data_IF_117169335893
#
_entry.id   IF_117169335893
#
_cell.length_a   1.000
_cell.length_b   1.000
_cell.length_c   1.000
_cell.angle_alpha   90.00
_cell.angle_beta   90.00
_cell.angle_gamma   90.00
#
_symmetry.space_group_name_H-M   'P 1'
#
loop_
_entity.id
_entity.type
_entity.pdbx_description
1 polymer ?
#
# COMPACT_ATOMS: atom_id res chain seq x y z
N UNK A 1 23.01 19.23 18.05
CA UNK A 1 22.89 17.72 18.79
C UNK A 1 22.74 16.55 17.46
N UNK A 2 22.64 16.73 16.24
CA UNK A 2 22.85 15.41 15.19
C UNK A 2 24.03 15.13 15.30
N UNK A 3 25.34 15.61 15.32
CA UNK A 3 26.60 14.98 15.34
C UNK A 3 26.93 14.23 16.92
N UNK A 4 26.30 14.75 17.66
CA UNK A 4 26.92 14.10 19.09
C UNK A 4 25.77 12.71 18.77
N UNK A 5 24.33 12.69 18.96
CA UNK A 5 23.85 11.22 18.43
C UNK A 5 24.44 10.14 17.54
N UNK A 6 24.83 10.66 16.17
CA UNK A 6 25.31 10.26 15.46
C UNK A 6 27.21 9.50 15.59
N UNK A 7 27.75 10.26 16.79
CA UNK A 7 29.22 9.37 17.10
C UNK A 7 28.90 8.89 18.29
N UNK A 8 28.07 8.32 19.03
CA UNK A 8 27.65 7.79 19.89
C UNK A 8 27.00 6.08 18.77
N UNK A 9 26.14 6.74 18.24
CA UNK A 9 25.56 5.86 17.71
C UNK A 9 27.16 4.57 16.70
N UNK A 10 27.88 5.50 15.84
CA UNK A 10 28.81 4.78 15.24
C UNK A 10 29.61 3.72 16.46
N UNK A 11 30.06 4.58 17.34
CA UNK A 11 30.79 3.61 18.62
C UNK A 11 30.28 2.66 19.21
N UNK A 12 28.80 2.81 19.15
CA UNK A 12 28.02 1.29 19.98
C UNK A 12 27.62 0.22 18.56
N UNK A 13 27.41 1.14 16.95
CA UNK A 13 27.43 0.05 16.26
C UNK A 13 29.14 -0.95 16.10
N UNK A 14 30.00 -0.33 16.10
CA UNK A 14 31.47 -0.20 16.20
C UNK A 14 31.45 -2.17 17.20
N UNK A 15 30.95 -1.92 18.53
CA UNK A 15 30.86 -2.60 19.42
C UNK A 15 30.08 -3.62 18.95
N UNK A 16 28.96 -3.74 18.79
CA UNK A 16 27.58 -4.62 17.94
C UNK A 16 28.42 -5.33 17.28
N UNK A 17 28.99 -5.30 15.94
CA UNK A 17 29.52 -5.80 14.81
C UNK A 17 30.50 -6.44 14.97
N UNK A 18 30.92 -6.48 16.06
CA UNK A 18 32.93 -7.62 17.12
C UNK A 18 32.26 -9.12 16.68
N UNK A 19 31.15 -8.99 16.81
CA UNK A 19 30.55 -10.63 17.12
C UNK A 19 30.53 -11.56 15.75
N UNK A 20 29.98 -10.40 14.87
CA UNK A 20 29.61 -10.69 13.29
C UNK A 20 30.91 -10.65 12.75
N UNK A 21 31.64 -9.38 12.56
CA UNK A 21 32.80 -9.51 11.81
C UNK A 21 34.16 -9.61 12.25
N UNK A 22 34.25 -9.46 13.39
CA UNK A 22 35.44 -9.42 14.53
C UNK A 22 35.89 -8.31 14.57
N UNK A 23 37.13 -8.10 15.50
CA UNK A 23 37.68 -7.07 16.48
C UNK A 23 38.15 -6.07 15.37
N UNK A 24 38.30 -4.51 16.36
CA UNK A 24 38.88 -3.82 15.15
C UNK A 24 37.73 -3.08 13.77
N UNK A 25 36.76 -3.81 14.22
CA UNK A 25 35.92 -2.82 13.25
C UNK A 25 35.55 -1.56 13.70
N UNK A 26 35.69 -0.84 12.20
CA UNK A 26 35.43 0.81 12.59
C UNK A 26 34.07 1.01 11.33
N UNK A 27 32.92 1.83 11.97
CA UNK A 27 32.10 2.02 11.00
C UNK A 27 32.40 3.86 10.54
N UNK A 28 32.57 3.36 9.25
CA UNK A 28 32.25 4.43 8.27
C UNK A 28 31.27 5.21 7.85
N UNK A 29 31.11 6.32 7.14
CA UNK A 29 30.09 7.26 6.18
C UNK A 29 28.60 7.03 6.63
N UNK A 30 28.55 6.62 8.26
CA UNK A 30 26.80 6.22 8.90
C UNK A 30 26.09 7.94 8.31
N UNK A 31 24.91 7.21 7.53
CA UNK A 31 24.15 8.46 7.29
C UNK A 31 22.64 7.65 7.35
N UNK A 32 21.81 8.77 7.76
CA UNK A 32 20.27 8.20 7.80
C UNK A 32 19.89 8.15 6.22
N UNK A 33 19.00 7.31 6.22
CA UNK A 33 18.06 7.43 4.65
C UNK A 33 16.89 8.24 4.94
N UNK A 34 16.32 8.76 3.81
CA UNK A 34 15.33 8.84 4.43
C UNK A 34 14.42 7.91 3.11
N UNK A 35 13.54 7.30 3.83
CA UNK A 35 12.18 6.60 3.69
C UNK A 35 12.23 5.70 4.99
N UNK A 36 10.76 5.12 4.44
CA UNK A 36 10.48 3.81 6.15
C UNK A 36 9.19 4.39 7.29
N UNK A 37 8.26 4.32 7.22
CA UNK A 37 6.89 4.14 7.86
C UNK A 37 6.88 4.06 9.12
N UNK A 38 7.34 2.78 9.32
CA UNK A 38 7.59 2.22 10.73
C UNK A 38 8.96 2.39 11.67
N UNK A 39 9.89 2.18 10.69
CA UNK A 39 11.45 2.19 11.22
C UNK A 39 12.26 2.99 10.55
N UNK A 40 13.08 2.93 11.25
CA UNK A 40 14.75 3.93 10.78
C UNK A 40 15.69 3.35 10.32
N UNK A 41 15.71 3.75 9.15
CA UNK A 41 17.09 2.93 7.65
C UNK A 41 18.40 3.94 8.33
N UNK A 42 19.29 3.22 8.46
CA UNK A 42 20.83 3.77 8.20
C UNK A 42 21.57 3.29 7.28
N UNK A 43 22.49 3.60 6.50
CA UNK A 43 23.38 3.19 5.65
C UNK A 43 25.07 3.74 6.36
N UNK A 44 26.11 2.56 6.21
CA UNK A 44 27.32 2.80 6.49
C UNK A 44 28.24 1.95 6.06
N UNK A 45 29.26 2.28 6.29
CA UNK A 45 30.62 0.83 5.96
C UNK A 45 31.22 0.31 7.44
N UNK A 46 31.38 -1.06 7.53
CA UNK A 46 32.18 -2.10 8.44
C UNK A 46 33.18 -1.67 7.67
N UNK A 47 34.41 -1.46 8.31
CA UNK A 47 36.18 -1.40 7.80
C UNK A 47 36.75 -2.39 8.95
N UNK A 48 37.07 -3.25 8.70
CA UNK A 48 38.10 -4.32 9.56
C UNK A 48 39.03 -4.93 8.56
N UNK A 49 40.66 -4.15 9.34
CA UNK A 49 41.76 -4.62 8.28
C UNK A 49 41.73 -3.48 6.97
N UNK A 50 41.36 -4.23 5.74
CA UNK A 50 42.06 -3.80 4.65
C UNK A 50 40.38 -3.95 4.07
N UNK A 51 39.80 -5.16 4.48
CA UNK A 51 37.68 -4.99 4.36
C UNK A 51 36.75 -4.11 4.68
N UNK A 52 35.80 -3.76 2.96
CA UNK A 52 35.14 -2.92 3.73
C UNK A 52 33.62 -3.63 3.08
N UNK A 53 32.85 -3.51 3.97
CA UNK A 53 31.29 -4.23 4.03
C UNK A 53 30.26 -3.11 3.90
N UNK A 54 29.53 -2.55 3.26
CA UNK A 54 28.61 -1.71 2.98
C UNK A 54 27.36 -2.34 3.86
N UNK A 55 26.76 -1.92 4.74
CA UNK A 55 25.60 -2.58 5.70
C UNK A 55 24.67 -1.55 5.79
N UNK A 56 23.38 -1.85 6.14
CA UNK A 56 22.03 -0.87 6.59
C UNK A 56 21.70 -1.38 7.58
N UNK A 57 21.50 -0.49 8.86
CA UNK A 57 21.24 -0.42 10.40
C UNK A 57 19.66 -0.17 9.79
N UNK A 58 18.53 -1.41 10.30
CA UNK A 58 17.14 -0.81 10.61
C UNK A 58 16.88 -1.13 11.86
N UNK A 59 15.94 -0.05 12.44
CA UNK A 59 16.01 0.58 13.94
C UNK A 59 14.53 0.98 14.47
N UNK A 60 13.69 0.52 15.24
CA UNK A 60 12.61 1.11 15.72
C UNK A 60 12.14 0.85 16.93
N UNK A 61 11.12 1.17 17.85
CA UNK A 61 10.45 0.55 19.12
C UNK A 61 10.29 -0.64 18.85
N UNK A 62 9.63 -1.57 19.93
CA UNK A 62 8.70 -2.53 19.87
C UNK A 62 7.42 -2.36 20.00
N UNK A 63 6.40 -3.00 18.45
CA UNK A 63 5.57 -2.90 18.94
C UNK A 63 4.56 -4.43 18.45
N UNK A 64 3.45 -4.09 19.23
CA UNK A 64 2.79 -5.60 19.28
C UNK A 64 2.44 -5.80 17.63
N UNK A 65 2.59 -5.01 16.54
CA UNK A 65 1.90 -5.47 15.31
C UNK A 65 2.69 -5.87 14.38
N UNK A 66 3.82 -5.30 14.56
CA UNK A 66 5.09 -5.86 13.28
C UNK A 66 5.68 -7.16 13.76
N UNK A 67 6.49 -8.30 13.01
CA UNK A 67 7.43 -9.35 13.29
C UNK A 67 8.89 -8.83 14.12
N UNK A 68 9.66 -8.91 15.26
CA UNK A 68 10.45 -8.68 15.57
C UNK A 68 11.68 -8.49 14.77
N UNK A 69 12.68 -8.32 14.99
CA UNK A 69 13.72 -8.03 14.42
C UNK A 69 14.24 -9.67 13.94
N UNK A 70 13.98 -10.34 15.37
CA UNK A 70 14.56 -11.64 15.00
C UNK A 70 14.18 -12.92 13.83
N UNK A 71 12.70 -12.13 14.64
CA UNK A 71 11.54 -13.34 13.51
C UNK A 71 11.76 -12.82 11.97
N UNK A 72 12.35 -11.29 12.02
CA UNK A 72 12.43 -11.22 10.51
C UNK A 72 13.51 -11.55 9.52
N UNK A 73 14.72 -11.69 10.83
CA UNK A 73 15.98 -12.16 10.27
C UNK A 73 15.66 -13.94 9.95
N UNK A 74 14.87 -14.13 10.86
CA UNK A 74 14.59 -15.62 10.61
C UNK A 74 13.94 -16.28 9.25
N UNK A 75 12.92 -15.48 9.01
CA UNK A 75 12.06 -15.45 7.90
C UNK A 75 12.52 -15.40 6.37
N UNK A 76 13.84 -14.02 6.54
CA UNK A 76 14.45 -13.80 5.65
C UNK A 76 15.81 -14.79 5.14
N UNK A 77 16.13 -15.76 6.32
CA UNK A 77 17.28 -16.53 6.26
C UNK A 77 16.33 -18.07 5.66
N UNK A 78 15.16 -18.28 5.93
CA UNK A 78 14.04 -19.41 5.36
C UNK A 78 14.05 -19.08 4.16
N UNK A 79 13.58 -17.50 3.32
CA UNK A 79 13.34 -17.52 2.58
C UNK A 79 14.45 -17.58 1.24
N UNK A 80 15.80 -17.07 1.87
CA UNK A 80 16.82 -16.75 0.81
C UNK A 80 17.67 -18.64 0.78
N UNK A 81 17.64 -19.49 1.97
CA UNK A 81 17.35 -20.88 1.69
C UNK A 81 16.89 -21.61 1.00
N UNK A 82 15.11 -20.85 0.53
CA UNK A 82 14.27 -21.53 -0.81
C UNK A 82 14.78 -20.90 -1.84
N UNK A 83 15.81 -19.76 -2.39
CA UNK A 83 15.78 -19.41 -3.41
C UNK A 83 15.83 -17.81 -3.50
N UNK A 84 14.90 -17.10 -2.35
CA UNK A 84 14.36 -15.51 -2.30
C UNK A 84 15.97 -14.60 -2.50
N UNK A 85 15.42 -13.53 -3.54
CA UNK A 85 16.27 -12.74 -3.16
C UNK A 85 16.25 -11.72 -2.22
N UNK A 86 16.89 -11.89 -1.12
CA UNK A 86 16.80 -11.15 -0.09
C UNK A 86 18.11 -10.57 0.39
N UNK A 87 17.84 -9.11 1.43
CA UNK A 87 19.65 -8.98 1.63
C UNK A 87 20.07 -10.17 3.03
N UNK A 88 21.31 -10.20 3.05
CA UNK A 88 21.89 -11.13 4.02
C UNK A 88 21.34 -10.61 5.65
N UNK A 89 21.15 -10.88 6.20
CA UNK A 89 21.25 -10.68 7.49
C UNK A 89 22.11 -11.20 8.79
N UNK A 90 22.87 -9.89 9.03
CA UNK A 90 24.48 -10.47 9.99
C UNK A 90 23.93 -10.66 11.17
N UNK A 91 23.04 -9.48 11.71
CA UNK A 91 22.68 -9.42 13.24
C UNK A 91 20.96 -8.98 13.13
N UNK A 92 20.52 -9.44 14.08
CA UNK A 92 19.05 -8.89 14.92
C UNK A 92 19.08 -9.45 16.01
N UNK A 93 18.62 -8.26 16.99
CA UNK A 93 18.30 -8.79 18.35
C UNK A 93 16.89 -7.47 18.51
N UNK A 94 15.58 -7.98 19.16
CA UNK A 94 14.74 -7.60 20.02
C UNK A 94 14.79 -6.80 21.10
N UNK A 95 16.51 -6.95 21.58
CA UNK A 95 16.58 -5.90 23.14
C UNK A 95 16.95 -4.98 22.57
N UNK A 96 16.51 -3.91 23.41
CA UNK A 96 16.77 -2.39 22.88
C UNK A 96 18.18 -1.92 23.68
N UNK A 97 19.06 -2.98 24.54
CA UNK A 97 20.41 -2.45 25.44
C UNK A 97 21.67 -2.26 24.17
N UNK A 98 21.48 -2.52 23.45
CA UNK A 98 23.07 -2.15 22.28
C UNK A 98 22.62 -0.82 22.15
N UNK A 99 21.87 -1.01 21.10
CA UNK A 99 21.64 0.48 20.73
C UNK A 99 20.85 1.60 20.69
N UNK A 100 19.59 1.33 22.04
CA UNK A 100 18.42 1.81 22.16
C UNK A 100 17.02 1.57 21.79
N UNK A 101 16.99 1.10 20.77
CA UNK A 101 15.91 0.06 20.24
C UNK A 101 16.13 -1.28 19.97
N UNK A 102 15.47 -2.09 19.55
CA UNK A 102 15.71 -3.34 18.27
C UNK A 102 16.26 -2.51 17.36
N UNK A 103 16.98 -3.80 16.63
CA UNK A 103 17.58 -3.42 15.14
C UNK A 103 18.08 -5.07 14.88
N UNK A 104 18.41 -4.07 13.34
CA UNK A 104 18.98 -5.69 12.55
C UNK A 104 19.95 -4.85 11.34
N UNK A 105 20.95 -5.40 11.25
CA UNK A 105 22.21 -5.16 10.54
C UNK A 105 21.99 -6.51 9.08
N UNK A 106 21.79 -5.69 7.93
CA UNK A 106 22.29 -7.17 6.84
C UNK A 106 23.09 -6.15 6.07
N UNK A 107 23.26 -6.66 4.65
CA UNK A 107 24.07 -6.43 3.67
C UNK A 107 23.71 -5.28 2.77
N UNK A 108 23.72 -4.13 2.36
CA UNK A 108 23.64 -3.22 1.45
C UNK A 108 23.69 -3.87 0.30
N UNK A 109 22.06 -3.92 -0.77
CA UNK A 109 22.01 -4.34 -2.19
C UNK A 109 21.67 -3.12 -2.52
N UNK A 110 22.07 -2.63 -3.54
CA UNK A 110 22.06 -1.65 -4.77
C UNK A 110 21.13 -1.72 -5.56
N UNK A 111 20.40 -0.40 -5.89
CA UNK A 111 19.52 -0.54 -6.85
C UNK A 111 18.67 0.86 -6.90
N UNK A 112 17.31 0.67 -7.21
CA UNK A 112 16.52 1.87 -7.35
C UNK A 112 15.28 1.23 -6.42
N UNK A 113 14.44 1.70 -5.49
CA UNK A 113 12.81 1.71 -5.11
C UNK A 113 12.07 2.24 -5.29
N UNK A 114 12.11 3.60 -5.73
CA UNK A 114 10.94 4.55 -5.93
C UNK A 114 10.80 3.56 -7.18
N UNK A 115 9.23 3.44 -7.44
CA UNK A 115 8.57 2.51 -8.45
C UNK A 115 8.29 3.65 -9.85
N UNK A 116 7.91 4.67 -9.69
CA UNK A 116 8.19 5.67 -10.37
C UNK A 116 9.43 5.87 -11.42
N UNK A 117 10.25 5.81 -10.80
CA UNK A 117 11.89 5.77 -11.68
C UNK A 117 12.17 4.52 -12.43
N UNK A 118 11.82 3.19 -11.36
CA UNK A 118 12.10 1.66 -12.32
C UNK A 118 11.22 1.91 -13.04
N UNK A 119 9.64 2.30 -13.58
CA UNK A 119 9.02 2.53 -14.45
C UNK A 119 9.37 3.27 -15.51
N UNK A 120 10.12 4.52 -15.36
CA UNK A 120 10.70 5.25 -16.31
C UNK A 120 12.18 4.82 -16.85
N UNK A 121 13.04 3.67 -16.06
CA UNK A 121 14.22 3.23 -16.55
C UNK A 121 13.79 2.00 -17.80
N UNK A 122 12.68 1.61 -17.00
CA UNK A 122 11.94 -0.45 -17.66
C UNK A 122 11.18 0.53 -19.01
N UNK A 123 10.83 1.80 -18.91
CA UNK A 123 10.26 2.28 -20.35
C UNK A 123 11.83 2.51 -21.70
N UNK A 124 12.58 3.47 -20.68
CA UNK A 124 13.38 3.95 -21.99
C UNK A 124 14.69 2.70 -22.29
N UNK A 125 14.94 1.68 -21.19
CA UNK A 125 15.60 0.53 -21.55
C UNK A 125 15.11 -0.66 -23.00
N UNK A 126 15.38 -1.97 -21.73
CA UNK A 126 14.69 -3.23 -22.54
C UNK A 126 13.08 -2.99 -22.64
N UNK A 127 12.63 -2.35 -22.52
CA UNK A 127 11.10 -1.57 -22.81
C UNK A 127 10.20 -2.94 -22.11
N UNK A 128 9.22 -3.81 -23.00
CA UNK A 128 8.74 -5.06 -22.93
C UNK A 128 9.34 -5.94 -22.11
N UNK A 129 10.70 -5.97 -22.85
CA UNK A 129 11.27 -7.58 -22.33
C UNK A 129 11.94 -7.26 -21.21
N UNK A 130 12.51 -6.02 -20.56
CA UNK A 130 12.68 -5.62 -19.72
C UNK A 130 11.90 -5.52 -18.25
N UNK A 131 10.60 -5.68 -18.30
CA UNK A 131 9.47 -5.97 -17.94
C UNK A 131 8.60 -6.84 -17.68
N UNK A 132 8.67 -7.68 -18.73
CA UNK A 132 8.04 -9.24 -18.66
C UNK A 132 9.64 -10.43 -17.84
N UNK A 133 10.72 -9.83 -17.99
CA UNK A 133 11.73 -10.73 -16.84
C UNK A 133 11.58 -10.02 -15.43
N UNK A 134 11.37 -8.60 -15.17
CA UNK A 134 11.18 -8.53 -13.66
C UNK A 134 9.89 -8.94 -13.62
N UNK A 135 9.08 -9.20 -14.12
CA UNK A 135 7.34 -9.90 -13.82
C UNK A 135 8.00 -11.14 -13.53
N UNK A 136 8.61 -12.11 -14.39
CA UNK A 136 9.37 -13.65 -14.08
C UNK A 136 9.99 -13.35 -12.78
N UNK A 137 11.02 -12.66 -12.52
CA UNK A 137 11.76 -12.90 -11.29
C UNK A 137 11.04 -12.32 -9.96
N UNK A 138 9.78 -11.47 -10.04
CA UNK A 138 8.86 -11.46 -9.00
C UNK A 138 8.26 -12.63 -8.73
N UNK A 139 7.71 -13.12 -9.60
CA UNK A 139 6.98 -14.70 -9.50
C UNK A 139 7.74 -15.69 -9.00
N UNK A 140 9.32 -15.51 -9.60
CA UNK A 140 10.01 -16.30 -9.16
C UNK A 140 10.01 -16.52 -7.65
N UNK A 141 10.45 -15.32 -7.25
CA UNK A 141 10.61 -14.65 -5.94
C UNK A 141 9.30 -15.29 -5.08
N UNK A 142 8.48 -14.73 -4.80
CA UNK A 142 7.40 -14.90 -4.06
C UNK A 142 6.57 -16.90 -4.53
N UNK A 143 7.38 -17.44 -5.15
CA UNK A 143 6.98 -19.01 -5.03
C UNK A 143 8.59 -19.40 -3.97
N UNK A 144 9.64 -18.65 -4.44
CA UNK A 144 10.48 -19.13 -3.30
C UNK A 144 10.30 -18.96 -1.81
N UNK A 145 9.65 -17.45 -1.46
CA UNK A 145 9.43 -17.24 -0.41
C UNK A 145 8.30 -18.62 0.02
N UNK A 146 7.03 -18.53 -0.75
CA UNK A 146 5.91 -19.82 -0.52
C UNK A 146 6.53 -20.97 -0.18
N UNK A 147 8.07 -21.78 -1.03
CA UNK A 147 8.91 -22.52 -0.49
C UNK A 147 9.43 -22.50 0.91
N UNK A 148 9.63 -21.53 1.22
CA UNK A 148 10.31 -21.51 2.52
C UNK A 148 9.64 -22.10 4.04
N UNK A 149 10.23 -22.61 5.08
CA UNK A 149 9.82 -23.21 6.11
C UNK A 149 8.73 -22.51 6.73
N UNK A 150 7.20 -22.83 6.66
CA UNK A 150 6.76 -21.86 7.63
C UNK A 150 6.45 -22.25 8.94
N UNK A 151 6.99 -23.36 9.45
CA UNK A 151 6.89 -23.74 10.83
C UNK A 151 7.94 -22.72 12.22
N UNK A 152 8.77 -21.95 11.36
CA UNK A 152 9.87 -21.55 12.34
C UNK A 152 9.03 -20.31 13.64
N UNK A 153 10.04 -20.22 14.40
CA UNK A 153 9.23 -19.82 16.17
C UNK A 153 8.88 -18.64 15.88
N UNK A 154 7.53 -18.16 16.35
CA UNK A 154 7.07 -17.10 16.47
C UNK A 154 6.17 -16.51 15.33
N UNK A 155 6.01 -17.12 13.97
CA UNK A 155 5.28 -17.01 13.27
C UNK A 155 3.77 -17.27 13.47
N UNK A 156 2.94 -15.76 13.15
CA UNK A 156 1.32 -15.82 13.38
C UNK A 156 1.14 -17.20 12.51
N UNK A 157 -0.50 -17.44 13.24
CA UNK A 157 -1.27 -17.72 11.73
C UNK A 157 -2.60 -16.99 12.31
N UNK A 158 -2.70 -16.29 11.22
CA UNK A 158 -3.86 -15.85 11.13
C UNK A 158 -4.99 -15.91 10.11
N UNK A 159 -6.27 -16.13 10.13
CA UNK A 159 -7.67 -15.58 9.47
C UNK A 159 -7.67 -14.49 8.78
N UNK A 160 -6.86 -14.21 7.38
CA UNK A 160 -6.73 -12.71 7.26
C UNK A 160 -8.25 -11.46 7.24
N UNK A 161 -9.28 -12.12 6.98
CA UNK A 161 -10.54 -11.98 6.48
C UNK A 161 -11.32 -11.70 8.42
N UNK A 162 -11.13 -12.74 9.43
CA UNK A 162 -11.39 -12.21 10.74
C UNK A 162 -10.18 -11.13 11.07
N UNK A 163 -9.67 -11.15 10.87
CA UNK A 163 -8.36 -9.76 11.10
C UNK A 163 -8.84 -8.74 10.70
N UNK A 164 -8.60 -8.58 9.36
CA UNK A 164 -8.95 -7.14 9.10
C UNK A 164 -10.61 -6.52 9.39
N UNK A 165 -11.67 -7.70 9.63
CA UNK A 165 -12.73 -7.81 10.21
C UNK A 165 -12.78 -6.94 11.57
N UNK A 166 -11.91 -7.33 12.38
CA UNK A 166 -11.57 -7.06 13.69
C UNK A 166 -10.71 -6.15 13.75
N UNK A 167 -10.04 -5.32 13.18
CA UNK A 167 -9.35 -4.10 13.23
C UNK A 167 -10.33 -3.22 12.44
N UNK A 168 -11.64 -3.49 11.46
CA UNK A 168 -11.86 -2.49 11.34
C UNK A 168 -13.17 -1.95 12.45
N UNK A 169 -13.95 -3.11 12.88
CA UNK A 169 -14.61 -3.04 13.99
C UNK A 169 -14.07 -2.43 15.35
N UNK A 170 -13.14 -2.34 15.89
CA UNK A 170 -12.34 -1.82 16.81
C UNK A 170 -12.07 -0.45 16.57
N UNK A 171 -11.72 -0.07 14.91
CA UNK A 171 -11.83 1.32 14.14
C UNK A 171 -13.31 1.95 14.88
N UNK A 172 -14.32 1.27 14.70
CA UNK A 172 -15.64 1.92 14.96
C UNK A 172 -15.75 3.03 13.41
N UNK A 173 -14.82 3.06 12.52
CA UNK A 173 -15.87 3.65 11.39
C UNK A 173 -15.87 2.10 9.82
N UNK A 174 -16.63 2.20 9.62
CA UNK A 174 -17.06 1.49 8.47
C UNK A 174 -17.61 2.02 7.40
N UNK A 175 -17.84 1.71 5.85
CA UNK A 175 -18.47 2.06 5.12
C UNK A 175 -19.37 1.35 4.63
N UNK A 176 -20.82 1.50 3.66
CA UNK A 176 -21.65 0.44 3.32
C UNK A 176 -20.94 -0.30 2.34
N UNK A 177 -19.62 0.00 1.47
CA UNK A 177 -19.42 -0.67 0.56
C UNK A 177 -18.14 -1.61 0.99
N UNK A 178 -17.58 -1.30 2.56
CA UNK A 178 -17.21 -2.38 3.06
C UNK A 178 -17.21 -3.63 3.73
N UNK A 179 -19.09 -2.82 4.54
CA UNK A 179 -19.55 -4.08 4.79
C UNK A 179 -20.77 -5.38 3.67
N UNK A 180 -20.19 -4.67 2.52
CA UNK A 180 -20.64 -5.60 1.13
C UNK A 180 -19.99 -6.28 0.96
N UNK A 181 -18.86 -5.77 1.08
CA UNK A 181 -17.17 -6.56 0.48
C UNK A 181 -17.00 -7.48 2.18
N UNK A 182 -17.40 -7.51 2.89
CA UNK A 182 -17.23 -8.45 4.07
C UNK A 182 -18.24 -9.79 3.67
N UNK A 183 -19.22 -9.14 3.36
CA UNK A 183 -20.75 -10.07 3.42
C UNK A 183 -20.42 -11.04 2.03
N UNK A 184 -19.56 -10.39 1.10
CA UNK A 184 -19.68 -11.29 -0.26
C UNK A 184 -18.56 -11.89 -0.21
N UNK A 185 -17.40 -11.86 0.86
CA UNK A 185 -16.31 -12.39 1.39
C UNK A 185 -16.22 -13.93 1.80
N UNK A 186 -16.97 -13.43 3.19
CA UNK A 186 -18.01 -14.64 3.95
C UNK A 186 -18.97 -15.39 3.41
N UNK A 187 -19.64 -15.35 1.97
CA UNK A 187 -20.47 -16.13 1.40
C UNK A 187 -19.57 -17.00 0.37
N UNK A 188 -18.36 -16.28 -0.31
CA UNK A 188 -17.69 -16.93 -1.39
C UNK A 188 -16.35 -17.51 -0.95
N UNK A 189 -16.17 -18.04 0.41
CA UNK A 189 -14.97 -18.41 0.81
C UNK A 189 -14.75 -19.37 0.37
N UNK A 190 -13.38 -19.46 -0.42
CA UNK A 190 -12.59 -20.65 -1.25
C UNK A 190 -12.44 -21.87 -0.13
N UNK A 191 -12.10 -23.00 -0.44
CA UNK A 191 -11.45 -24.15 0.57
C UNK A 191 -10.15 -23.65 0.77
N UNK A 192 -9.89 -23.84 2.29
CA UNK A 192 -8.48 -23.56 2.76
C UNK A 192 -7.36 -24.40 1.68
N UNK A 193 -6.37 -23.65 0.92
CA UNK A 193 -4.93 -24.41 0.68
C UNK A 193 -4.08 -24.75 1.71
N UNK A 194 -2.60 -25.48 1.13
CA UNK A 194 -1.58 -25.63 2.03
C UNK A 194 -0.71 -24.05 2.79
N UNK A 195 -0.55 -24.32 4.38
CA UNK A 195 -0.24 -22.92 4.37
C UNK A 195 0.94 -22.87 4.07
N UNK A 196 1.73 -21.41 3.87
CA UNK A 196 3.18 -21.17 3.61
C UNK A 196 3.46 -19.97 4.60
N UNK A 197 4.80 -19.73 4.26
CA UNK A 197 5.30 -18.51 4.88
C UNK A 197 4.90 -17.59 3.31
N UNK A 198 4.28 -16.48 4.29
CA UNK A 198 3.56 -14.97 3.44
C UNK A 198 4.32 -13.56 4.01
N UNK A 199 4.77 -13.11 2.78
CA UNK A 199 5.35 -11.80 3.56
C UNK A 199 4.61 -11.17 3.70
N UNK A 200 3.64 -10.87 3.48
CA UNK A 200 2.20 -9.97 3.71
C UNK A 200 2.44 -8.72 3.25
N UNK A 201 3.59 -8.22 2.64
CA UNK A 201 3.39 -7.00 1.67
C UNK A 201 4.06 -7.12 0.56
N UNK A 202 4.44 -8.05 -0.02
CA UNK A 202 4.63 -8.12 -1.41
C UNK A 202 4.00 -7.28 -2.18
N UNK A 203 5.50 -6.34 -2.49
CA UNK A 203 4.39 -5.17 -3.57
C UNK A 203 6.07 -4.54 -4.36
N UNK A 204 5.68 -3.75 -5.45
CA UNK A 204 6.50 -3.04 -5.98
C UNK A 204 7.70 -2.40 -5.06
N UNK A 205 6.80 -1.69 -4.68
CA UNK A 205 7.22 -0.67 -3.54
C UNK A 205 8.51 -1.03 -2.44
N UNK A 206 8.27 -2.48 -2.38
CA UNK A 206 9.13 -3.04 -1.37
C UNK A 206 10.41 -3.99 -2.37
N UNK A 207 10.62 -3.59 -3.09
CA UNK A 207 11.50 -4.09 -3.97
C UNK A 207 12.82 -3.37 -4.41
N UNK A 208 13.89 -3.77 -4.60
CA UNK A 208 15.13 -3.10 -5.14
C UNK A 208 15.23 -3.85 -6.45
N UNK A 209 15.26 -3.26 -7.23
CA UNK A 209 15.60 -3.63 -8.44
C UNK A 209 16.53 -2.84 -9.56
N UNK A 210 17.65 -3.73 -9.96
CA UNK A 210 19.05 -2.82 -10.60
C UNK A 210 18.99 -3.31 -12.10
N UNK A 211 18.95 -2.45 -12.52
CA UNK A 211 18.85 -2.69 -13.73
C UNK A 211 17.33 -2.56 -14.45
N UNK A 212 17.24 -3.96 -14.76
CA UNK A 212 15.58 -4.53 -15.20
C UNK A 212 15.55 -5.96 -14.43
N UNK A 213 16.51 -6.26 -13.21
CA UNK A 213 16.38 -7.24 -12.44
C UNK A 213 15.97 -7.02 -11.06
N UNK A 214 15.46 -7.95 -10.89
CA UNK A 214 14.77 -8.10 -9.47
C UNK A 214 16.25 -8.19 -8.34
N UNK A 215 16.78 -7.07 -7.41
CA UNK A 215 17.95 -7.25 -6.66
C UNK A 215 17.55 -7.97 -5.26
N UNK A 216 16.65 -7.77 -4.33
CA UNK A 216 16.06 -7.96 -3.37
C UNK A 216 14.65 -7.60 -2.96
N UNK A 217 14.09 -8.72 -2.07
CA UNK A 217 12.73 -8.58 -1.73
C UNK A 217 13.16 -7.73 -0.05
N UNK A 218 12.19 -6.44 0.33
CA UNK A 218 12.61 -5.95 1.22
C UNK A 218 11.34 -6.43 2.87
N UNK A 219 11.51 -5.56 3.72
CA UNK A 219 10.06 -5.50 4.41
C UNK A 219 9.36 -6.55 4.90
N UNK A 220 10.00 -6.92 5.94
CA UNK A 220 9.55 -8.89 5.96
C UNK A 220 8.64 -8.15 6.98
N UNK A 221 8.17 -7.32 7.90
CA UNK A 221 7.89 -6.57 9.16
C UNK A 221 6.24 -7.15 8.97
N UNK A 222 5.35 -7.62 8.06
CA UNK A 222 4.15 -8.30 7.97
C UNK A 222 4.40 -9.90 8.29
N UNK A 223 5.79 -10.74 8.34
CA UNK A 223 5.50 -11.93 7.68
C UNK A 223 5.05 -12.55 8.79
N UNK A 224 4.26 -13.91 8.38
CA UNK A 224 3.46 -14.34 9.00
C UNK A 224 2.97 -16.04 8.33
N UNK A 225 2.31 -16.80 8.69
CA UNK A 225 1.75 -18.23 8.21
C UNK A 225 0.45 -18.17 7.55
N UNK A 226 0.30 -18.29 6.34
CA UNK A 226 -0.85 -17.62 5.50
C UNK A 226 -1.01 -18.65 3.97
N UNK A 227 -1.81 -18.13 3.60
CA UNK A 227 -1.88 -18.42 2.28
C UNK A 227 -0.91 -18.43 0.52
N UNK A 228 -0.48 -18.65 -0.02
CA UNK A 228 0.20 -18.09 -1.25
C UNK A 228 -0.79 -16.74 -2.03
N UNK A 229 -2.34 -16.66 -1.75
CA UNK A 229 -3.07 -16.03 -2.55
C UNK A 229 -2.91 -14.66 -1.95
N UNK A 230 -2.13 -14.52 -0.93
CA UNK A 230 -1.87 -13.01 0.28
C UNK A 230 -0.77 -12.10 -0.60
N UNK A 231 -0.11 -13.10 -0.84
CA UNK A 231 1.31 -12.13 -1.75
C UNK A 231 0.85 -12.02 -2.74
N UNK A 232 0.53 -13.10 -3.58
CA UNK A 232 -0.23 -12.68 -5.26
C UNK A 232 -0.90 -12.10 -5.33
N UNK A 233 -2.10 -11.75 -4.72
CA UNK A 233 -3.56 -10.82 -4.71
C UNK A 233 -3.13 -9.34 -4.30
N UNK A 234 -2.55 -9.71 -3.69
CA UNK A 234 -1.81 -8.34 -2.77
C UNK A 234 -0.43 -7.49 -3.80
N UNK A 235 0.14 -8.03 -4.57
CA UNK A 235 1.10 -7.76 -6.21
C UNK A 235 0.05 -7.04 -7.05
N UNK A 236 -1.46 -7.54 -7.14
CA UNK A 236 -1.98 -7.48 -8.10
C UNK A 236 -3.24 -6.11 -7.82
N UNK A 237 -3.41 -5.65 -6.69
CA UNK A 237 -4.38 -4.66 -6.47
C UNK A 237 -4.29 -3.54 -7.32
N UNK A 238 -4.71 -2.80 -7.72
CA UNK A 238 -4.38 -1.41 -8.28
C UNK A 238 -3.61 -0.37 -7.75
N UNK A 239 -3.80 -0.30 -6.71
CA UNK A 239 -2.98 0.78 -5.89
C UNK A 239 -1.17 0.23 -6.10
N UNK A 240 -1.32 -0.94 -6.38
CA UNK A 240 0.19 -1.43 -6.74
C UNK A 240 0.51 -1.53 -8.13
N UNK A 241 0.07 -1.03 -9.02
CA UNK A 241 0.50 -0.36 -10.20
C UNK A 241 0.68 0.69 -10.68
N UNK A 242 0.75 1.34 -9.51
CA UNK A 242 1.79 3.10 -9.59
C UNK A 242 1.09 4.07 -10.93
N UNK A 243 -0.34 3.99 -11.15
CA UNK A 243 -0.63 4.33 -12.39
C UNK A 243 -0.04 3.82 -13.43
N UNK A 244 0.30 3.14 -13.66
CA UNK A 244 0.49 1.91 -14.94
C UNK A 244 -0.72 1.51 -15.41
N UNK A 245 -1.16 1.28 -16.46
CA UNK A 245 -2.45 0.96 -17.31
C UNK A 245 -3.38 -0.72 -16.45
N UNK A 246 -4.28 -0.73 -16.78
CA UNK A 246 -4.77 -1.73 -16.32
C UNK A 246 -4.53 -3.40 -17.34
N UNK A 247 -3.45 -3.35 -18.32
CA UNK A 247 -2.77 -4.19 -19.35
C UNK A 247 -1.51 -4.84 -18.39
N UNK A 248 -0.89 -3.89 -17.41
CA UNK A 248 0.01 -3.97 -16.44
C UNK A 248 -0.40 -4.37 -15.03
N UNK A 249 -1.78 -4.92 -14.90
CA UNK A 249 -2.22 -5.35 -13.89
C UNK A 249 -1.43 -5.67 -12.31
N UNK A 250 0.02 -6.35 -12.86
CA UNK A 250 0.35 -7.27 -11.39
C UNK A 250 2.21 -6.25 -11.43
N UNK A 251 1.90 -5.38 -10.24
CA UNK A 251 3.01 -4.19 -9.76
C UNK A 251 2.85 -3.52 -10.85
N UNK A 252 2.59 -3.05 -12.11
CA UNK A 252 2.44 -2.17 -13.26
C UNK A 252 3.38 -2.76 -13.99
N UNK A 253 3.82 -4.48 -14.28
CA UNK A 253 4.60 -4.97 -14.99
C UNK A 253 4.35 -5.79 -15.93
N UNK A 254 3.27 -6.33 -15.73
CA UNK A 254 2.31 -7.13 -16.63
C UNK A 254 1.21 -7.71 -16.27
N UNK A 255 0.14 -8.39 -17.09
CA UNK A 255 -0.95 -8.73 -16.71
C UNK A 255 -0.86 -10.07 -16.03
N UNK A 256 -2.17 -9.39 -14.84
CA UNK A 256 -1.90 -10.48 -13.83
C UNK A 256 -1.45 -12.04 -14.15
N UNK A 257 -2.36 -12.34 -15.46
CA UNK A 257 -2.51 -14.14 -15.83
C UNK A 257 -0.91 -14.11 -15.96
N UNK A 258 0.08 -13.23 -16.99
CA UNK A 258 1.29 -13.28 -17.09
C UNK A 258 1.78 -13.58 -15.74
N UNK A 259 1.67 -13.22 -14.74
CA UNK A 259 2.13 -13.18 -13.35
C UNK A 259 2.17 -14.56 -12.78
N UNK A 260 0.87 -15.09 -12.44
CA UNK A 260 0.07 -16.06 -12.16
C UNK A 260 0.85 -17.41 -12.76
N UNK A 261 0.77 -17.11 -14.30
CA UNK A 261 1.93 -18.37 -14.91
C UNK A 261 3.17 -18.63 -14.68
N UNK A 262 3.60 -17.36 -14.54
CA UNK A 262 5.09 -17.45 -13.78
C UNK A 262 5.17 -18.11 -12.38
N UNK A 263 4.23 -17.99 -11.68
CA UNK A 263 4.26 -18.56 -10.47
C UNK A 263 4.21 -19.64 -10.13
N UNK A 264 2.85 -20.22 -10.96
CA UNK A 264 2.63 -21.78 -11.34
C UNK A 264 3.98 -22.49 -11.87
N UNK A 265 4.81 -21.60 -12.81
CA UNK A 265 5.71 -22.68 -13.10
C UNK A 265 6.96 -22.56 -12.34
N UNK A 266 7.30 -21.53 -11.81
CA UNK A 266 8.71 -21.37 -10.63
C UNK A 266 8.38 -22.22 -9.22
N UNK A 267 6.78 -22.37 -9.02
CA UNK A 267 6.46 -23.09 -7.68
C UNK A 267 6.43 -24.82 -8.16
N UNK A 268 6.09 -25.01 -9.50
CA UNK A 268 5.51 -26.20 -9.95
C UNK A 268 3.83 -26.45 -9.21
N UNK A 269 3.07 -25.30 -9.25
CA UNK A 269 1.97 -25.87 -8.56
C UNK A 269 1.36 -24.97 -9.59
N UNK A 270 -0.47 -25.18 -9.35
CA UNK A 270 -1.36 -24.47 -9.73
C UNK A 270 -2.39 -23.29 -8.69
N UNK A 271 -2.54 -22.16 -9.21
CA UNK A 271 -3.40 -21.50 -8.90
C UNK A 271 -5.16 -21.24 -9.85
N UNK A 272 -5.67 -21.59 -8.61
CA UNK A 272 -7.14 -21.59 -8.69
C UNK A 272 -7.40 -19.92 -9.11
N UNK A 273 -7.95 -20.00 -10.17
CA UNK A 273 -8.84 -18.67 -10.22
C UNK A 273 -9.61 -17.89 -9.59
N UNK A 274 -10.31 -18.97 -9.40
CA UNK A 274 -11.70 -18.38 -8.19
C UNK A 274 -11.30 -18.18 -6.96
N UNK A 275 -10.28 -18.80 -6.69
CA UNK A 275 -9.77 -18.66 -5.36
C UNK A 275 -8.70 -17.10 -4.97
N UNK A 276 -8.15 -16.86 -6.03
CA UNK A 276 -7.73 -15.95 -6.42
C UNK A 276 -7.93 -14.97 -6.55
N UNK A 277 -8.88 -14.16 -7.08
CA UNK A 277 -10.34 -13.63 -7.21
C UNK A 277 -10.84 -13.32 -5.96
N UNK A 278 -11.52 -14.53 -5.22
CA UNK A 278 -11.56 -14.11 -3.46
C UNK A 278 -10.10 -12.84 -3.11
N UNK A 279 -9.05 -13.67 -3.00
CA UNK A 279 -7.82 -12.93 -2.11
C UNK A 279 -7.97 -11.66 -2.89
N UNK A 280 -8.46 -11.36 -4.50
CA UNK A 280 -7.62 -10.14 -4.78
C UNK A 280 -8.88 -9.12 -4.23
N UNK A 281 -10.32 -9.58 -3.71
CA UNK A 281 -11.26 -8.98 -3.32
C UNK A 281 -10.84 -8.60 -1.99
N UNK A 282 -10.32 -9.46 -0.89
CA UNK A 282 -10.15 -9.21 0.30
C UNK A 282 -8.43 -8.48 0.87
N UNK A 283 -7.51 -8.46 -0.33
CA UNK A 283 -6.72 -7.75 -0.77
C UNK A 283 -6.93 -5.87 -1.23
N UNK A 284 -8.05 -6.03 -1.78
CA UNK A 284 -8.66 -4.83 -2.48
C UNK A 284 -9.12 -4.05 -0.43
N UNK A 285 -9.99 -5.03 -0.36
CA UNK A 285 -10.84 -4.41 1.27
C UNK A 285 -9.71 -4.13 2.07
N UNK A 286 -8.56 -5.05 2.11
CA UNK A 286 -7.73 -4.64 3.11
C UNK A 286 -7.04 -3.25 2.98
N UNK A 287 -6.50 -3.30 1.85
CA UNK A 287 -5.72 -2.23 1.36
C UNK A 287 -6.72 -0.43 2.20
N UNK A 288 -8.16 -0.92 1.33
CA UNK A 288 -9.27 0.42 2.14
C UNK A 288 -9.53 0.89 3.41
N UNK A 289 -9.08 -0.65 4.15
CA UNK A 289 -9.22 -0.39 5.72
C UNK A 289 -7.67 0.24 6.38
N UNK A 290 -6.88 -0.38 5.38
CA UNK A 290 -5.22 -0.02 5.70
C UNK A 290 -5.43 2.03 5.40
N UNK A 291 -6.11 2.54 4.61
CA UNK A 291 -6.15 3.71 4.35
C UNK A 291 -6.71 4.56 5.40
N UNK A 292 -8.27 3.98 5.64
CA UNK A 292 -8.75 3.94 6.92
C UNK A 292 -8.01 4.63 8.05
N UNK A 293 -7.52 4.00 8.73
CA UNK A 293 -6.67 3.47 9.57
C UNK A 293 -5.36 4.44 9.75
N UNK A 294 -4.90 4.71 8.50
CA UNK A 294 -3.75 5.65 8.63
C UNK A 294 -4.08 7.34 8.35
N UNK A 295 -5.32 7.35 8.14
CA UNK A 295 -5.93 8.66 8.29
C UNK A 295 -6.84 9.16 9.67
N UNK A 296 -7.17 7.68 10.21
CA UNK A 296 -7.43 7.74 11.72
C UNK A 296 -5.84 8.09 12.73
N UNK A 297 -4.64 7.55 12.57
CA UNK A 297 -3.82 8.01 13.17
C UNK A 297 -3.63 9.33 12.94
N UNK A 298 -3.79 10.00 12.12
CA UNK A 298 -4.06 11.27 11.67
C UNK A 298 -4.86 12.25 12.97
N UNK A 299 -5.72 12.00 12.49
CA UNK A 299 -7.29 12.41 13.33
C UNK A 299 -7.35 12.46 15.14
N UNK A 300 -7.36 11.46 15.59
CA UNK A 300 -6.97 11.37 16.52
C UNK A 300 -5.33 11.70 17.52
N UNK A 301 -4.79 12.12 16.33
CA UNK A 301 -3.46 13.19 17.09
C UNK A 301 -2.31 12.09 17.41
N UNK A 302 -2.50 11.16 17.12
CA UNK A 302 -1.83 9.66 17.46
C UNK A 302 0.22 10.35 16.36
N UNK A 303 -0.59 10.52 15.34
CA UNK A 303 0.83 10.91 14.09
C UNK A 303 0.23 12.23 13.10
N UNK A 304 0.29 13.16 13.64
CA UNK A 304 0.37 14.68 12.59
C UNK A 304 0.91 14.47 10.71
N UNK A 305 0.19 14.02 10.02
CA UNK A 305 0.44 14.01 8.90
C UNK A 305 -0.12 14.61 7.91
N UNK A 306 0.46 15.62 6.67
CA UNK A 306 -1.08 16.16 5.79
C UNK A 306 -0.85 14.78 4.92
N UNK A 307 0.00 13.93 4.88
CA UNK A 307 -0.26 12.31 3.50
C UNK A 307 -0.86 12.02 4.15
N UNK A 308 -0.84 11.55 5.85
CA UNK A 308 -1.88 10.67 6.56
C UNK A 308 -3.56 11.16 6.56
N UNK A 309 -3.37 12.51 6.23
CA UNK A 309 -4.77 12.81 6.53
C UNK A 309 -5.62 12.57 5.05
N UNK A 310 -4.80 12.57 4.06
CA UNK A 310 -4.74 12.81 2.73
C UNK A 310 -5.40 11.20 2.19
N UNK A 311 -4.53 10.30 2.74
CA UNK A 311 -4.91 9.25 2.20
C UNK A 311 -6.14 8.27 2.58
N UNK A 312 -6.63 9.12 3.50
CA UNK A 312 -7.89 8.48 4.07
C UNK A 312 -9.26 8.83 2.11
N UNK A 313 -8.91 9.83 1.92
CA UNK A 313 -9.35 10.20 -0.03
C UNK A 313 -9.14 9.06 -0.43
N UNK A 314 -8.46 8.68 -0.61
CA UNK A 314 -8.13 6.54 -1.17
C UNK A 314 -8.54 6.08 -1.19
N UNK A 315 -9.83 5.95 0.09
CA UNK A 315 -10.64 5.19 0.70
C UNK A 315 -11.75 4.46 -0.74
N UNK A 316 -12.14 5.86 -1.37
CA UNK A 316 -13.16 5.41 -2.47
C UNK A 316 -12.48 4.81 -4.13
N UNK A 317 -11.21 5.21 -3.88
CA UNK A 317 -10.73 4.45 -5.01
C UNK A 317 -10.85 3.10 -4.97
N UNK A 318 -10.67 2.32 -3.66
CA UNK A 318 -10.76 1.03 -3.62
C UNK A 318 -11.68 0.69 -3.01
N UNK A 319 -13.49 1.29 -2.29
CA UNK A 319 -14.40 0.35 -2.55
C UNK A 319 -14.79 1.09 -4.56
N UNK A 320 -14.32 1.38 -4.83
CA UNK A 320 -14.45 1.26 -6.71
C UNK A 320 -14.09 0.21 -7.19
N UNK A 321 -13.01 -0.12 -6.60
CA UNK A 321 -12.21 -0.85 -7.35
C UNK A 321 -13.06 -2.78 -6.87
N UNK A 322 -13.14 -2.67 -5.17
CA UNK A 322 -13.80 -3.42 -4.64
C UNK A 322 -15.30 -3.89 -5.70
N UNK A 323 -16.29 -2.76 -5.95
CA UNK A 323 -17.80 -2.86 -6.61
C UNK A 323 -17.10 -3.29 -8.01
N UNK A 324 -15.89 -3.43 -8.51
CA UNK A 324 -15.57 -3.49 -9.89
C UNK A 324 -15.42 -5.17 -10.17
N UNK A 325 -14.56 -5.67 -8.53
CA UNK A 325 -14.39 -6.81 -8.33
C UNK A 325 -15.74 -7.97 -8.16
N UNK A 326 -17.05 -7.54 -7.21
CA UNK A 326 -17.73 -7.72 -7.12
C UNK A 326 -18.70 -7.80 -8.01
N UNK A 327 -18.53 -7.32 -9.24
CA UNK A 327 -19.50 -7.32 -10.71
C UNK A 327 -19.29 -8.35 -11.42
N UNK A 328 -20.46 -9.23 -11.80
CA UNK A 328 -20.29 -10.39 -12.38
C UNK A 328 -19.70 -9.89 -13.54
N UNK A 329 -18.84 -11.09 -14.11
CA UNK A 329 -17.95 -11.04 -15.39
C UNK A 329 -18.46 -10.56 -16.69
N UNK A 330 -19.84 -10.21 -16.87
CA UNK A 330 -20.66 -9.76 -17.90
C UNK A 330 -20.51 -8.58 -18.07
N UNK A 331 -20.31 -7.61 -17.07
CA UNK A 331 -20.99 -5.59 -17.21
C UNK A 331 -19.82 -5.53 -17.47
N UNK A 332 -18.51 -5.91 -18.11
CA UNK A 332 -17.49 -5.15 -18.42
C UNK A 332 -18.04 -4.77 -20.16
N UNK A 333 -18.80 -5.04 -20.63
CA UNK A 333 -19.05 -4.08 -22.19
C UNK A 333 -19.64 -3.06 -21.95
N UNK A 334 -20.32 -2.89 -21.01
CA UNK A 334 -21.38 -1.65 -21.75
C UNK A 334 -20.56 -0.46 -20.68
N UNK A 335 -20.10 0.53 -20.94
CA UNK A 335 -19.50 2.03 -20.57
C UNK A 335 -18.36 2.10 -21.59
N UNK A 336 -19.22 2.31 -22.86
CA UNK A 336 -18.32 3.41 -23.77
C UNK A 336 -19.95 3.55 -25.04
N UNK A 337 -21.06 4.14 -24.81
CA UNK A 337 -21.04 6.18 -25.41
C UNK A 337 -21.88 6.48 -24.25
N UNK A 338 -21.58 7.22 -23.81
CA UNK A 338 -22.04 8.96 -23.61
C UNK A 338 -20.68 10.30 -23.59
N UNK A 339 -20.45 10.41 -24.77
CA UNK A 339 -19.51 11.68 -24.93
C UNK A 339 -20.99 12.96 -25.05
N UNK A 340 -20.97 13.48 -24.11
CA UNK A 340 -21.29 14.58 -23.72
C UNK A 340 -20.99 15.91 -23.22
N UNK A 341 -20.02 16.84 -24.06
CA UNK A 341 -19.56 17.82 -23.46
C UNK A 341 -20.88 18.53 -23.14
N UNK A 342 -21.01 18.29 -21.47
CA UNK A 342 -21.68 19.56 -21.23
C UNK A 342 -20.65 21.03 -20.88
N UNK A 343 -20.72 21.80 -21.72
CA UNK A 343 -20.18 23.08 -21.14
C UNK A 343 -20.89 23.98 -20.01
N UNK A 344 -20.38 23.93 -18.95
CA UNK A 344 -20.82 25.31 -17.65
C UNK A 344 -20.98 26.52 -18.51
N UNK A 345 -21.92 26.71 -18.43
CA UNK A 345 -22.09 28.54 -18.62
C UNK A 345 -22.06 28.32 -17.15
N UNK A 346 -21.56 29.99 -16.84
CA UNK A 346 -21.45 31.09 -15.98
C UNK A 346 -22.40 31.01 -15.24
N UNK A 347 -22.44 30.10 -14.39
CA UNK A 347 -23.93 30.54 -12.72
C UNK A 347 -23.67 32.25 -12.38
N UNK A 348 -24.67 32.20 -12.67
CA UNK A 348 -25.25 33.91 -12.25
C UNK A 348 -24.63 33.96 -10.74
N UNK A 349 -24.56 34.98 -10.30
CA UNK A 349 -24.11 35.52 -8.59
C UNK A 349 -24.75 34.79 -7.65
N UNK A 350 -24.80 33.85 -6.89
CA UNK A 350 -25.18 33.34 -5.76
C UNK A 350 -23.96 34.17 -4.94
N UNK A 351 -24.94 34.92 -4.05
CA UNK A 351 -23.96 35.74 -2.96
C UNK A 351 -23.92 34.58 -2.22
N UNK A 352 -23.13 33.88 -1.36
CA UNK A 352 -22.93 32.78 -0.18
C UNK A 352 -23.07 34.17 0.72
N UNK A 353 -23.57 33.49 1.73
CA UNK A 353 -23.99 34.67 2.88
C UNK A 353 -22.33 34.85 3.44
N UNK A 354 -21.15 35.07 2.96
CA UNK A 354 -20.02 35.36 3.51
C UNK A 354 -19.64 36.91 2.73
N UNK A 355 -20.09 36.57 1.02
CA UNK A 355 -20.22 37.19 0.09
C UNK A 355 -18.88 36.59 -0.86
N UNK A 356 -18.40 37.29 -1.05
CA UNK A 356 -16.60 37.34 -2.43
C UNK A 356 -15.73 37.21 -1.23
N UNK A 357 -13.94 37.00 -0.96
CA UNK A 357 -14.26 35.42 -2.43
C UNK A 357 -15.00 34.46 -1.20
N UNK A 358 -15.60 33.24 -2.07
CA UNK A 358 -16.04 32.16 -1.51
C UNK A 358 -15.22 31.57 -0.80
N UNK A 359 -15.57 30.50 -0.28
CA UNK A 359 -14.65 29.50 0.49
C UNK A 359 -13.99 28.59 -0.68
N UNK A 360 -14.78 28.24 -1.46
CA UNK A 360 -13.81 27.23 -2.47
C UNK A 360 -12.74 28.46 -3.36
N UNK A 361 -13.07 29.91 -3.62
CA UNK A 361 -12.00 31.00 -4.12
C UNK A 361 -11.32 30.92 -3.38
N UNK A 362 -11.21 30.83 -1.94
CA UNK A 362 -9.90 31.02 -1.54
C UNK A 362 -8.66 29.84 -1.09
N UNK A 363 -9.69 28.85 -1.36
CA UNK A 363 -9.28 27.35 -1.05
C UNK A 363 -8.04 27.19 -2.54
N UNK A 364 -8.51 27.17 -3.65
CA UNK A 364 -8.11 27.78 -5.02
C UNK A 364 -6.88 28.08 -5.09
N UNK A 365 -7.46 29.85 -4.29
CA UNK A 365 -6.01 30.85 -4.45
C UNK A 365 -5.19 29.98 -4.02
N UNK A 366 -5.03 29.63 -2.31
CA UNK A 366 -3.74 29.13 -1.36
C UNK A 366 -3.21 27.32 -2.20
N UNK A 367 -3.85 26.88 -3.06
CA UNK A 367 -3.86 25.41 -3.55
C UNK A 367 -2.37 26.03 -4.80
N UNK A 368 -3.18 26.98 -5.77
CA UNK A 368 -2.25 27.26 -7.01
C UNK A 368 -0.85 28.21 -6.17
N UNK A 369 -0.75 29.03 -5.30
CA UNK A 369 0.72 29.29 -4.32
C UNK A 369 1.15 29.04 -4.46
N UNK A 370 0.56 27.54 -3.52
CA UNK A 370 1.44 26.03 -3.31
C UNK A 370 1.82 25.50 -4.43
N UNK A 371 1.35 25.18 -5.31
CA UNK A 371 1.30 24.24 -6.72
C UNK A 371 2.32 25.70 -7.81
N UNK A 372 2.89 26.94 -7.68
CA UNK A 372 3.12 27.40 -8.16
C UNK A 372 4.47 28.35 -7.45
N UNK A 373 4.32 29.43 -6.47
CA UNK A 373 5.79 29.75 -6.04
C UNK A 373 6.02 28.79 -4.82
N UNK A 374 5.43 27.84 -3.76
CA UNK A 374 6.19 27.27 -2.69
C UNK A 374 7.01 26.29 -3.25
N UNK A 375 6.01 26.11 -4.47
CA UNK A 375 7.16 24.65 -5.39
C UNK A 375 8.50 24.90 -6.30
N UNK A 376 7.77 26.41 -6.48
CA UNK A 376 9.13 26.89 -7.48
C UNK A 376 10.57 27.47 -6.00
N UNK A 377 10.02 27.55 -4.85
CA UNK A 377 10.78 27.98 -4.54
C UNK A 377 11.72 26.70 -2.89
N UNK A 378 11.01 25.67 -3.31
CA UNK A 378 10.91 24.65 -2.41
C UNK A 378 11.72 23.69 -2.64
N UNK A 379 12.46 22.42 -2.25
CA UNK A 379 12.68 21.23 -2.41
C UNK A 379 12.61 20.34 -1.83
N UNK A 380 13.36 18.90 -2.40
CA UNK A 380 13.07 17.52 -1.33
C UNK A 380 11.56 17.49 -0.66
N UNK A 381 11.76 17.28 0.73
CA UNK A 381 10.95 17.20 1.39
C UNK A 381 9.79 17.83 1.94
N UNK A 382 10.35 19.22 1.58
CA UNK A 382 8.99 20.57 1.60
C UNK A 382 8.46 20.59 0.52
N UNK A 383 9.22 20.63 -0.77
CA UNK A 383 8.38 20.41 -1.71
C UNK A 383 7.33 19.58 -1.66
N UNK A 384 7.53 18.11 -1.46
CA UNK A 384 6.89 17.34 -1.68
C UNK A 384 5.46 17.61 -0.71
N UNK A 385 5.40 18.00 0.17
CA UNK A 385 4.39 18.25 1.16
C UNK A 385 3.62 19.72 0.39
N UNK A 386 3.93 20.63 0.29
CA UNK A 386 3.54 21.38 -0.58
C UNK A 386 2.71 20.85 -1.89
N UNK A 387 3.23 20.00 -2.57
CA UNK A 387 2.17 18.84 -3.24
C UNK A 387 0.92 18.46 -2.60
N UNK A 388 1.51 17.30 -1.77
CA UNK A 388 0.65 17.08 -1.10
C UNK A 388 -0.56 17.88 -0.36
N UNK A 389 -0.30 18.93 0.12
CA UNK A 389 -1.32 20.08 0.61
C UNK A 389 -1.88 20.94 -0.46
N UNK A 390 -1.20 21.70 -1.69
CA UNK A 390 -2.32 21.44 -2.40
C UNK A 390 -3.01 20.48 -3.33
N UNK A 391 -2.57 19.43 -3.25
CA UNK A 391 -3.62 18.02 -3.90
C UNK A 391 -5.10 18.33 -2.53
N UNK A 392 -5.05 18.22 -1.23
CA UNK A 392 -5.60 18.16 -0.62
C UNK A 392 -6.76 19.35 0.00
N UNK A 393 -6.39 20.93 -1.11
CA UNK A 393 -7.13 22.06 -1.09
C UNK A 393 -8.10 21.53 -2.06
N UNK A 394 -7.13 21.10 -3.26
CA UNK A 394 -7.88 20.95 -4.47
C UNK A 394 -9.10 19.97 -4.54
N UNK A 395 -8.78 18.90 -3.10
CA UNK A 395 -10.04 18.03 -2.94
C UNK A 395 -11.72 19.21 -2.50
N UNK A 396 -10.97 19.97 -1.26
CA UNK A 396 -11.47 20.47 0.04
C UNK A 396 -12.71 21.35 -1.81
N UNK A 397 -11.50 22.11 -2.25
CA UNK A 397 -12.54 23.28 -3.56
C UNK A 397 -13.44 22.25 -4.26
N UNK A 398 -13.20 20.84 -4.68
CA UNK A 398 -14.19 20.52 -5.61
C UNK A 398 -15.77 19.85 -4.26
N UNK A 399 -15.17 19.68 -3.32
CA UNK A 399 -16.23 19.59 -2.05
C UNK A 399 -17.10 20.80 -2.16
N UNK A 400 -16.76 21.51 -2.09
CA UNK A 400 -17.51 22.94 -1.96
C UNK A 400 -18.15 23.52 -3.01
N UNK A 401 -17.89 23.04 -4.22
CA UNK A 401 -18.73 23.35 -5.32
C UNK A 401 -19.56 22.33 -5.75
N UNK A 402 -19.64 21.04 -4.79
CA UNK A 402 -20.18 19.91 -5.28
C UNK A 402 -21.76 20.03 -4.86
N UNK A 403 -22.60 20.07 -6.43
CA UNK A 403 -24.18 19.88 -5.93
C UNK A 403 -24.53 18.39 -6.38
N UNK A 404 -24.16 17.61 -6.74
CA UNK A 404 -24.57 16.46 -7.37
C UNK A 404 -25.09 15.48 -5.49
N UNK A 405 -25.56 16.00 -4.84
CA UNK A 405 -25.96 15.15 -3.53
C UNK A 405 -26.98 15.20 -3.22
N UNK A 406 -27.89 15.24 -4.33
CA UNK A 406 -29.49 15.13 -4.85
C UNK A 406 -29.39 13.53 -4.99
N UNK A 407 -28.67 12.99 -6.36
CA UNK A 407 -28.75 11.79 -6.98
C UNK A 407 -28.46 10.90 -5.70
N UNK A 408 -27.37 11.24 -4.73
CA UNK A 408 -26.66 10.35 -3.51
C UNK A 408 -28.58 9.78 -2.54
N UNK A 409 -28.68 10.91 -2.07
CA UNK A 409 -30.03 11.15 -1.76
C UNK A 409 -31.24 10.08 -1.94
N UNK A 410 -30.98 10.15 -3.10
CA UNK A 410 -32.60 9.77 -4.20
C UNK A 410 -31.98 8.00 -3.65
N UNK A 411 -30.69 7.13 -4.72
CA UNK A 411 -30.13 6.20 -4.40
C UNK A 411 -30.47 5.12 -3.28
N UNK A 412 -30.53 6.53 -1.99
CA UNK A 412 -30.29 6.23 -0.64
C UNK A 412 -31.60 5.33 -0.28
N UNK A 413 -32.65 7.03 -0.77
CA UNK A 413 -34.30 6.05 -0.40
C UNK A 413 -34.95 5.55 -1.23
N UNK A 414 -34.04 5.04 -2.48
CA UNK A 414 -34.27 3.87 -3.46
C UNK A 414 -34.12 2.17 -2.75
N UNK A 415 -33.70 2.59 -1.41
CA UNK A 415 -33.18 1.21 -0.91
C UNK A 415 -34.03 1.50 0.54
N UNK A 416 -34.49 2.57 0.86
CA UNK A 416 -35.39 3.03 2.06
C UNK A 416 -34.59 3.28 3.57
N UNK A 417 -33.55 3.87 3.28
CA UNK A 417 -32.47 3.95 4.29
C UNK A 417 -32.32 5.42 4.29
N UNK A 418 -31.89 6.08 5.10
CA UNK A 418 -31.86 7.92 4.96
C UNK A 418 -30.51 8.35 4.95
N UNK A 419 -29.27 7.13 5.31
CA UNK A 419 -28.16 7.79 4.76
C UNK A 419 -27.34 6.70 4.49
N UNK A 420 -25.62 6.67 4.75
CA UNK A 420 -25.02 5.53 4.20
C UNK A 420 -24.68 4.31 5.64
N UNK A 421 -24.85 4.90 7.17
CA UNK A 421 -24.75 4.43 8.05
C UNK A 421 -25.94 3.67 8.14
N UNK A 422 -27.14 3.97 8.33
CA UNK A 422 -27.84 3.38 8.11
C UNK A 422 -28.27 1.75 6.70
N UNK A 423 -27.23 2.23 5.70
CA UNK A 423 -27.23 1.25 4.70
C UNK A 423 -26.35 0.28 5.17
N UNK A 424 -25.20 0.72 5.61
CA UNK A 424 -24.23 -0.15 6.51
C UNK A 424 -24.83 -1.09 7.38
N UNK A 425 -25.19 -0.61 8.41
CA UNK A 425 -25.51 -1.30 9.24
C UNK A 425 -27.08 -2.43 8.35
N UNK A 426 -27.93 -1.81 7.70
CA UNK A 426 -29.07 -3.16 7.13
C UNK A 426 -27.92 -3.83 6.17
N UNK A 427 -26.43 -3.57 5.83
CA UNK A 427 -25.87 -4.85 5.07
C UNK A 427 -25.43 -5.35 5.72
N UNK A 428 -24.46 -5.30 6.96
CA UNK A 428 -23.98 -5.52 7.95
C UNK A 428 -25.08 -6.92 8.74
N UNK A 429 -26.35 -6.47 8.71
CA UNK A 429 -27.36 -7.37 9.32
C UNK A 429 -27.97 -8.59 8.25
N UNK A 430 -27.50 -8.37 7.24
CA UNK A 430 -28.07 -9.13 5.92
C UNK A 430 -29.69 -8.76 5.67
N UNK A 431 -30.12 -7.52 5.97
CA UNK A 431 -31.34 -7.20 5.39
C UNK A 431 -31.66 -7.03 4.27
N UNK A 432 -29.89 -6.58 3.32
CA UNK A 432 -30.13 -6.25 1.87
C UNK A 432 -29.62 -7.23 1.05
N UNK A 433 -29.60 -8.54 1.51
CA UNK A 433 -29.24 -9.49 1.03
C UNK A 433 -29.57 -10.35 -0.65
N UNK A 434 -31.09 -10.09 -0.41
CA UNK A 434 -32.22 -10.14 -1.37
C UNK A 434 -32.04 -8.95 -2.55
N UNK A 435 -31.32 -7.62 -2.48
CA UNK A 435 -31.60 -6.60 -2.85
C UNK A 435 -29.91 -6.30 -3.63
N UNK A 436 -28.97 -7.23 -3.75
CA UNK A 436 -27.67 -7.33 -4.27
C UNK A 436 -27.23 -6.13 -5.60
N UNK A 437 -28.47 -6.38 -6.43
CA UNK A 437 -27.89 -5.23 -7.64
C UNK A 437 -28.50 -3.81 -7.26
N UNK A 438 -29.53 -3.78 -6.45
CA UNK A 438 -30.08 -2.22 -6.18
C UNK A 438 -29.02 -2.17 -5.07
N UNK A 439 -28.54 -2.52 -4.21
CA UNK A 439 -27.02 -2.12 -3.52
C UNK A 439 -26.10 -1.93 -4.43
N UNK A 440 -25.91 -2.77 -5.00
CA UNK A 440 -24.33 -2.58 -6.06
C UNK A 440 -24.87 -0.97 -6.32
N UNK A 441 -25.77 -1.41 -7.44
CA UNK A 441 -25.71 0.68 -7.91
C UNK A 441 -26.38 1.18 -7.13
N UNK A 442 -26.92 1.50 -6.01
CA UNK A 442 -26.40 2.45 -5.16
C UNK A 442 -25.42 2.78 -4.77
N UNK A 443 -24.38 2.03 -4.19
CA UNK A 443 -22.92 2.15 -3.50
C UNK A 443 -22.34 2.60 -4.65
N UNK A 444 -22.39 2.24 -5.73
CA UNK A 444 -21.54 2.79 -7.51
C UNK A 444 -21.88 4.12 -7.31
N UNK A 445 -23.30 4.77 -7.09
CA UNK A 445 -23.33 6.19 -7.22
C UNK A 445 -22.89 7.09 -6.04
N UNK A 446 -22.72 6.52 -4.83
CA UNK A 446 -22.12 6.68 -3.88
C UNK A 446 -20.74 7.59 -4.02
N UNK A 447 -20.23 6.04 -4.39
CA UNK A 447 -18.90 5.86 -4.53
C UNK A 447 -18.51 6.94 -5.63
N UNK A 448 -18.70 6.84 -6.75
CA UNK A 448 -18.55 7.60 -7.80
C UNK A 448 -18.47 9.22 -7.88
N UNK A 449 -19.68 9.99 -6.79
CA UNK A 449 -19.56 11.32 -6.43
C UNK A 449 -18.42 11.32 -5.44
N UNK A 450 -18.09 10.91 -4.14
CA UNK A 450 -16.77 10.40 -3.50
C UNK A 450 -15.43 10.74 -4.53
N UNK A 451 -15.51 9.92 -5.80
CA UNK A 451 -14.57 9.88 -7.12
C UNK A 451 -14.30 10.92 -7.61
N UNK A 452 -15.38 11.55 -8.29
CA UNK A 452 -15.58 12.89 -8.54
C UNK A 452 -14.78 13.93 -8.04
N UNK A 453 -14.79 13.97 -6.40
CA UNK A 453 -14.40 14.75 -5.34
C UNK A 453 -12.55 14.84 -5.60
N UNK A 454 -12.87 13.41 -4.71
CA UNK A 454 -11.14 13.20 -4.55
C UNK A 454 -10.34 13.08 -5.51
N UNK A 455 -10.37 12.24 -6.60
CA UNK A 455 -9.86 11.59 -7.75
C UNK A 455 -10.31 11.65 -9.62
N UNK A 456 -10.83 12.84 -9.42
CA UNK A 456 -11.15 13.05 -11.23
C UNK A 456 -10.89 11.66 -12.12
N UNK A 457 -11.59 11.39 -12.98
CA UNK A 457 -11.40 10.67 -13.79
C UNK A 457 -11.04 8.94 -13.37
N UNK A 458 -10.73 8.52 -12.09
CA UNK A 458 -10.29 7.00 -11.47
C UNK A 458 -11.46 6.40 -11.75
N UNK A 459 -12.73 6.54 -12.29
CA UNK A 459 -13.74 5.32 -12.62
C UNK A 459 -13.21 5.00 -14.06
N UNK A 460 -12.47 5.57 -14.67
CA UNK A 460 -12.28 6.30 -16.43
C UNK A 460 -11.72 5.18 -17.13
N UNK A 461 -10.47 5.07 -15.86
CA UNK A 461 -9.37 4.07 -16.31
C UNK A 461 -9.38 2.71 -15.47
#
# INVERSE_FOLDING_TARGET
MHDDESAELTAKLAAVLTSAIGTDTAVENLRALTGGASRTTWAFEAVTGAQRRSLILRTGPPDDVHAGMELEARSQAAAAAAGAPVPHVLIADDSPAALGNPFLICDEIKGETIVRRIQRRLDSGDGHAGRARLLQQCAQAAAAIHRADPHGPGLAHEDQLDEWRRRLDDMGDTTATFEWGFRWLAANRPDPTPAVLVHGDFRMGNLIVDGSDLAAVLDWELVHVGQAYEDLAWFCIRAWRFGAPASLGAGGLGSIESFLRAYEQAGATTVDRVAFHWWLVLATLRWGVICRFQAERHLSGQHRSVELATIGRRVCETEWDLLNLLAPADDGRRAAARGGGGQSGPGGPVSGAYGRPRAAELVAAVAEFLETDVRAATDGQVNFHARVAANALRIVERELLDDSGAESRAALAGLGVADEDQLAAAIRSGEMDDRAADVTACLRTLVRRRLAVAHPGYDSE
#
